data_IF_432346408481
#
_entry.id   IF_432346408481
#
_cell.length_a   1.000
_cell.length_b   1.000
_cell.length_c   1.000
_cell.angle_alpha   90.00
_cell.angle_beta   90.00
_cell.angle_gamma   90.00
#
_symmetry.space_group_name_H-M   'P 1'
#
loop_
_entity.id
_entity.type
_entity.pdbx_description
1 polymer ?
#
# COMPACT_ATOMS: atom_id res chain seq x y z
N UNK A 1 -30.10 13.75 -2.25
CA UNK A 1 -30.51 14.62 -2.25
C UNK A 1 -31.71 14.61 -0.57
N UNK A 2 -31.42 14.80 -0.04
CA UNK A 2 -32.16 14.59 1.94
C UNK A 2 -32.32 16.01 2.20
N UNK A 3 -33.84 16.06 1.91
CA UNK A 3 -34.57 17.36 2.72
C UNK A 3 -34.30 17.56 3.46
N UNK A 4 -33.80 19.04 4.00
CA UNK A 4 -34.21 19.44 5.57
C UNK A 4 -35.30 19.43 5.84
N UNK A 5 -35.72 18.71 6.58
CA UNK A 5 -37.69 19.28 7.19
C UNK A 5 -37.30 20.75 7.93
N UNK A 6 -37.21 21.54 7.16
CA UNK A 6 -37.83 23.10 7.89
C UNK A 6 -38.62 23.05 8.93
N UNK A 7 -38.82 24.02 9.70
CA UNK A 7 -39.24 24.30 10.27
C UNK A 7 -41.07 24.55 9.96
N UNK A 8 -41.63 24.34 9.93
CA UNK A 8 -43.37 24.89 9.63
C UNK A 8 -43.88 24.57 10.53
N UNK A 9 -44.25 25.56 11.66
CA UNK A 9 -45.20 25.02 12.70
C UNK A 9 -46.34 25.20 12.21
N UNK A 10 -46.85 24.11 12.68
CA UNK A 10 -48.74 24.15 12.76
C UNK A 10 -48.81 24.44 13.80
N UNK A 11 -49.57 25.98 13.64
CA UNK A 11 -50.23 26.99 14.69
C UNK A 11 -51.40 26.84 14.74
N UNK A 12 -52.15 26.79 15.73
CA UNK A 12 -53.36 26.84 16.30
C UNK A 12 -53.79 28.29 16.05
N UNK A 13 -54.85 28.62 15.49
CA UNK A 13 -55.45 29.47 15.68
C UNK A 13 -55.73 30.30 17.00
N UNK A 14 -54.83 31.38 17.62
CA UNK A 14 -55.17 31.94 18.72
C UNK A 14 -56.96 32.44 18.01
N UNK A 15 -57.80 32.05 19.42
CA UNK A 15 -59.44 32.88 19.40
C UNK A 15 -59.12 33.65 21.10
N UNK A 16 -58.63 34.97 20.30
CA UNK A 16 -59.66 35.85 21.59
C UNK A 16 -60.73 36.00 21.96
N UNK A 17 -61.15 35.83 23.12
CA UNK A 17 -62.70 36.88 23.65
C UNK A 17 -62.28 38.42 24.27
N UNK A 18 -63.72 38.61 23.11
CA UNK A 18 -63.57 39.99 23.31
C UNK A 18 -64.01 40.28 24.73
N UNK A 19 -63.59 41.31 24.95
CA UNK A 19 -64.52 41.23 27.03
C UNK A 19 -65.58 42.20 27.13
N UNK A 20 -66.39 41.54 27.73
CA UNK A 20 -67.49 42.37 28.43
C UNK A 20 -67.33 42.55 29.25
N UNK A 21 -66.56 43.65 29.90
CA UNK A 21 -66.95 44.63 31.55
C UNK A 21 -66.73 43.08 32.51
N UNK A 22 -66.15 43.09 33.12
CA UNK A 22 -65.66 42.85 34.75
C UNK A 22 -64.21 42.64 35.11
N UNK A 23 -63.58 43.93 35.90
CA UNK A 23 -62.22 43.75 36.46
C UNK A 23 -62.18 42.97 37.41
N UNK A 24 -61.91 41.64 37.12
CA UNK A 24 -60.68 39.95 38.06
C UNK A 24 -60.03 40.14 37.16
N UNK A 25 -58.79 40.81 37.30
CA UNK A 25 -57.54 40.56 36.78
C UNK A 25 -56.74 39.02 36.55
N UNK A 26 -57.13 38.45 35.82
CA UNK A 26 -56.45 36.99 35.65
C UNK A 26 -55.72 37.27 34.40
N UNK A 27 -54.04 36.73 34.26
CA UNK A 27 -53.41 36.53 33.52
C UNK A 27 -53.83 36.03 32.17
N UNK A 28 -53.96 36.91 31.35
CA UNK A 28 -54.35 35.84 29.80
C UNK A 28 -53.83 36.72 28.47
N UNK A 29 -54.08 35.62 27.62
CA UNK A 29 -53.55 35.88 26.27
C UNK A 29 -54.40 36.74 25.31
N UNK A 30 -53.63 37.77 24.93
CA UNK A 30 -54.45 38.80 24.20
C UNK A 30 -53.80 38.88 22.53
N UNK A 31 -54.46 38.90 21.61
CA UNK A 31 -54.76 39.24 20.12
C UNK A 31 -55.41 40.71 19.84
N UNK A 32 -55.00 41.24 19.63
CA UNK A 32 -55.41 42.66 18.63
C UNK A 32 -54.68 43.28 17.95
N UNK A 33 -55.80 43.34 16.47
CA UNK A 33 -55.27 43.81 15.23
C UNK A 33 -53.66 43.31 14.31
N UNK A 34 -54.26 41.39 14.78
CA UNK A 34 -52.93 40.52 14.61
C UNK A 34 -51.62 40.24 15.21
N UNK A 35 -51.60 41.18 16.00
CA UNK A 35 -50.36 40.82 17.04
C UNK A 35 -50.99 40.19 18.55
N UNK A 36 -50.31 39.57 18.70
CA UNK A 36 -50.57 38.69 20.27
C UNK A 36 -49.47 39.30 21.41
N UNK A 37 -50.15 39.43 22.47
CA UNK A 37 -49.52 39.77 23.79
C UNK A 37 -49.87 39.06 24.94
N UNK A 38 -49.35 39.21 26.23
CA UNK A 38 -49.54 38.39 27.16
C UNK A 38 -50.00 39.62 28.67
N UNK A 39 -50.76 39.49 28.90
CA UNK A 39 -51.07 40.61 30.07
C UNK A 39 -51.25 39.36 31.79
N UNK A 40 -50.23 39.97 32.47
CA UNK A 40 -49.75 39.76 33.72
C UNK A 40 -51.27 39.76 34.82
N UNK A 41 -51.07 39.09 36.00
CA UNK A 41 -52.44 39.56 37.27
C UNK A 41 -52.67 40.82 37.48
N UNK A 42 -51.82 41.65 36.91
CA UNK A 42 -52.47 43.19 37.31
C UNK A 42 -52.90 44.10 36.04
N UNK A 43 -52.95 43.38 34.59
CA UNK A 43 -53.23 43.84 33.69
C UNK A 43 -52.04 44.40 32.68
N UNK A 44 -50.75 44.80 33.24
CA UNK A 44 -50.01 44.59 32.42
C UNK A 44 -49.42 44.03 31.67
N UNK A 45 -48.81 44.19 30.23
CA UNK A 45 -47.80 43.45 29.25
C UNK A 45 -46.63 43.32 29.94
N UNK A 46 -46.44 42.03 29.64
CA UNK A 46 -45.40 41.08 29.90
C UNK A 46 -44.46 41.43 29.00
N UNK A 47 -42.96 41.67 28.69
CA UNK A 47 -42.14 42.00 28.05
C UNK A 47 -40.88 41.20 28.28
N UNK A 48 -40.12 41.02 26.85
CA UNK A 48 -38.87 40.30 27.42
C UNK A 48 -39.00 39.00 27.97
N UNK A 49 -39.62 38.58 28.57
CA UNK A 49 -40.17 37.27 29.02
C UNK A 49 -40.90 35.62 27.68
N UNK A 50 -40.34 35.03 28.30
CA UNK A 50 -41.26 33.50 27.82
C UNK A 50 -42.75 32.91 28.67
N UNK A 51 -43.66 32.73 27.71
CA UNK A 51 -44.73 32.31 28.26
C UNK A 51 -45.41 31.13 27.42
N UNK A 52 -45.78 30.39 27.98
CA UNK A 52 -45.90 29.15 27.80
C UNK A 52 -47.55 28.93 27.49
N UNK A 53 -48.48 27.92 26.65
CA UNK A 53 -49.77 27.90 26.61
C UNK A 53 -49.91 26.75 25.45
N UNK A 54 -50.50 25.53 26.06
CA UNK A 54 -50.94 24.35 25.50
C UNK A 54 -49.43 23.99 25.54
N UNK A 55 -47.96 23.85 26.30
CA UNK A 55 -46.95 23.31 25.78
C UNK A 55 -46.10 24.05 24.99
N UNK A 56 -46.23 24.88 23.99
CA UNK A 56 -45.78 25.90 23.34
C UNK A 56 -45.22 27.14 24.23
N UNK A 57 -44.04 27.03 23.78
CA UNK A 57 -43.25 28.83 24.37
C UNK A 57 -43.47 29.67 23.28
N UNK A 58 -43.53 30.97 23.37
CA UNK A 58 -43.44 32.04 22.60
C UNK A 58 -42.80 33.02 23.33
N UNK A 59 -42.13 33.79 22.78
CA UNK A 59 -41.24 34.91 23.58
C UNK A 59 -41.85 36.03 23.20
N UNK A 60 -42.30 37.20 24.79
CA UNK A 60 -42.49 38.55 24.14
C UNK A 60 -41.56 39.41 24.18
N UNK A 61 -41.93 40.31 23.30
CA UNK A 61 -40.46 41.33 23.08
C UNK A 61 -40.27 42.27 23.90
N UNK A 62 -39.45 43.50 23.33
CA UNK A 62 -39.77 44.66 24.56
C UNK A 62 -40.81 45.79 24.28
N UNK A 63 -41.60 45.12 23.01
CA UNK A 63 -42.83 46.39 23.17
C UNK A 63 -43.90 45.38 23.87
N UNK A 64 -43.73 44.26 23.93
CA UNK A 64 -44.64 42.86 24.78
C UNK A 64 -45.13 41.96 23.93
N UNK A 65 -45.10 42.48 22.41
CA UNK A 65 -45.91 41.58 20.99
C UNK A 65 -44.93 40.15 21.23
N UNK A 66 -45.64 39.20 21.05
CA UNK A 66 -45.00 37.78 20.24
C UNK A 66 -44.17 38.01 19.34
N UNK A 67 -42.55 37.39 19.41
CA UNK A 67 -41.73 37.57 18.58
C UNK A 67 -42.00 36.40 17.44
N UNK A 68 -41.88 36.90 16.46
CA UNK A 68 -42.18 36.00 15.28
C UNK A 68 -40.67 35.77 14.45
N UNK A 69 -40.41 34.54 13.67
CA UNK A 69 -39.60 34.05 12.97
C UNK A 69 -37.98 34.99 13.15
N UNK A 70 -37.62 35.12 14.13
CA UNK A 70 -36.31 35.42 14.75
C UNK A 70 -36.14 34.70 15.90
N UNK A 71 -34.30 35.13 15.57
CA UNK A 71 -33.62 34.70 17.32
C UNK A 71 -34.11 35.21 18.24
N UNK A 72 -33.92 34.34 19.10
CA UNK A 72 -33.95 35.20 20.78
C UNK A 72 -32.72 35.23 21.16
N UNK A 73 -32.19 35.93 21.85
CA UNK A 73 -31.10 36.03 21.96
C UNK A 73 -30.05 34.81 22.09
N UNK A 74 -30.31 35.14 20.56
CA UNK A 74 -28.96 34.19 19.93
C UNK A 74 -28.85 32.89 19.96
N UNK A 75 -29.92 32.11 21.01
CA UNK A 75 -29.89 30.84 21.66
C UNK A 75 -31.19 29.89 21.32
N UNK A 76 -32.36 31.17 21.40
CA UNK A 76 -33.73 30.00 20.66
C UNK A 76 -33.98 30.91 19.43
N UNK A 77 -34.99 29.59 18.92
CA UNK A 77 -35.72 30.31 17.61
C UNK A 77 -37.34 30.23 17.52
N UNK A 78 -37.72 31.41 17.14
CA UNK A 78 -39.59 31.35 17.17
C UNK A 78 -39.57 31.27 15.45
N UNK A 79 -40.72 30.38 15.05
CA UNK A 79 -41.18 30.21 13.71
C UNK A 79 -42.01 31.16 13.57
N UNK A 80 -42.71 31.56 12.14
CA UNK A 80 -43.38 32.61 11.61
C UNK A 80 -44.30 32.36 12.80
N UNK A 81 -45.33 31.26 13.00
CA UNK A 81 -45.92 31.90 14.23
C UNK A 81 -45.94 32.25 15.75
N UNK A 82 -44.46 32.51 15.57
CA UNK A 82 -43.80 32.71 17.07
C UNK A 82 -43.57 31.51 18.32
N UNK A 83 -43.73 30.03 17.56
CA UNK A 83 -43.86 29.56 18.17
C UNK A 83 -42.10 28.97 18.61
N UNK A 84 -41.64 27.81 19.86
CA UNK A 84 -40.10 27.65 20.06
C UNK A 84 -40.17 26.57 18.68
N UNK A 85 -39.21 26.69 18.07
CA UNK A 85 -38.42 25.45 17.25
C UNK A 85 -37.78 24.53 18.19
N UNK A 86 -37.90 23.52 18.24
CA UNK A 86 -37.43 22.41 18.96
C UNK A 86 -37.23 21.17 17.78
N UNK A 87 -35.95 20.17 18.53
CA UNK A 87 -35.77 18.72 17.42
C UNK A 87 -35.76 19.20 16.06
N UNK A 88 -35.39 20.03 15.26
CA UNK A 88 -35.71 20.87 13.57
C UNK A 88 -34.21 21.61 13.95
N UNK A 89 -34.20 21.50 12.18
CA UNK A 89 -33.48 22.86 11.50
C UNK A 89 -33.79 23.93 11.41
N UNK A 90 -33.04 25.03 11.46
CA UNK A 90 -33.08 26.66 10.78
C UNK A 90 -32.46 26.87 10.02
N UNK A 91 -32.46 27.30 8.93
CA UNK A 91 -31.75 28.05 7.67
C UNK A 91 -31.95 29.19 8.20
N UNK A 92 -30.65 30.02 7.96
CA UNK A 92 -30.69 31.64 7.73
C UNK A 92 -30.00 31.92 6.58
N UNK A 93 -30.68 32.63 6.23
CA UNK A 93 -29.53 33.13 4.94
C UNK A 93 -28.27 34.60 5.34
N UNK A 94 -28.79 34.89 6.60
CA UNK A 94 -27.55 36.12 7.34
C UNK A 94 -28.04 37.00 7.11
N UNK A 95 -29.13 37.86 6.16
CA UNK A 95 -29.93 39.10 6.18
C UNK A 95 -29.96 40.59 7.20
N UNK A 96 -30.73 39.08 8.47
CA UNK A 96 -31.23 39.94 9.82
C UNK A 96 -29.91 40.07 10.63
N UNK A 97 -28.63 40.00 10.22
CA UNK A 97 -27.20 39.98 10.78
C UNK A 97 -27.57 39.81 12.86
N UNK A 98 -28.48 38.78 12.91
CA UNK A 98 -28.24 38.20 13.97
C UNK A 98 -27.18 36.73 14.08
N UNK A 99 -27.70 35.81 12.63
CA UNK A 99 -26.72 35.09 12.52
C UNK A 99 -26.34 35.03 10.73
N UNK A 100 -25.08 34.42 10.58
CA UNK A 100 -24.71 34.15 9.37
C UNK A 100 -25.54 33.29 8.91
N UNK A 101 -25.29 33.30 7.53
CA UNK A 101 -25.76 32.26 6.37
C UNK A 101 -25.51 30.69 6.57
N UNK A 102 -26.31 29.98 6.71
CA UNK A 102 -26.05 28.70 7.03
C UNK A 102 -27.62 27.63 8.03
N UNK A 103 -27.11 26.41 8.14
CA UNK A 103 -27.69 25.49 8.84
C UNK A 103 -27.32 25.67 10.34
N UNK A 104 -28.68 25.70 11.51
CA UNK A 104 -28.32 25.70 12.69
C UNK A 104 -29.59 24.79 13.16
N UNK A 105 -28.85 23.86 14.47
CA UNK A 105 -30.13 22.55 15.02
C UNK A 105 -30.18 23.16 16.35
N UNK A 106 -31.71 23.11 16.71
CA UNK A 106 -32.29 23.59 17.88
C UNK A 106 -32.44 22.30 18.58
N UNK A 107 -32.07 21.99 19.75
CA UNK A 107 -31.91 20.86 20.53
C UNK A 107 -33.30 20.14 21.16
N UNK A 108 -33.93 19.61 21.70
CA UNK A 108 -35.34 19.00 22.46
C UNK A 108 -35.69 20.54 23.42
N UNK A 109 -34.89 21.07 23.80
CA UNK A 109 -35.16 22.34 24.74
C UNK A 109 -35.25 23.65 24.32
N UNK A 110 -35.49 23.60 23.03
CA UNK A 110 -35.12 24.68 22.05
C UNK A 110 -34.08 25.57 21.78
N UNK A 111 -32.86 24.90 22.67
CA UNK A 111 -31.42 26.07 22.48
C UNK A 111 -31.16 25.26 21.15
N UNK A 112 -30.22 26.18 20.70
CA UNK A 112 -29.04 25.88 19.25
C UNK A 112 -28.05 25.08 20.26
N UNK A 113 -27.88 23.76 19.24
CA UNK A 113 -26.36 23.05 19.96
C UNK A 113 -25.19 23.83 19.62
N UNK A 114 -24.70 24.05 19.63
CA UNK A 114 -23.01 24.70 19.23
C UNK A 114 -22.09 24.10 20.23
N UNK A 115 -20.62 24.98 19.98
CA UNK A 115 -19.13 23.69 19.73
C UNK A 115 -19.53 22.16 20.39
N UNK A 116 -20.30 21.49 19.44
CA UNK A 116 -20.88 20.15 19.69
C UNK A 116 -20.68 19.23 18.82
N UNK A 117 -20.84 17.69 18.87
CA UNK A 117 -20.97 17.18 17.86
C UNK A 117 -22.62 16.33 18.20
N UNK A 118 -23.40 16.64 17.33
CA UNK A 118 -24.74 16.11 17.40
C UNK A 118 -25.37 14.52 16.57
N UNK A 119 -25.71 13.56 16.69
CA UNK A 119 -26.23 12.75 15.62
C UNK A 119 -27.75 13.12 15.86
N UNK A 120 -28.62 13.26 14.73
CA UNK A 120 -29.77 13.75 14.08
C UNK A 120 -29.68 12.32 13.43
N UNK A 121 -30.70 11.72 13.45
CA UNK A 121 -31.27 10.75 12.78
C UNK A 121 -29.96 9.83 12.86
N UNK A 122 -29.26 9.70 11.75
CA UNK A 122 -28.12 8.75 11.64
C UNK A 122 -27.02 9.49 11.17
N UNK A 123 -27.13 10.60 11.41
CA UNK A 123 -25.87 11.17 10.60
C UNK A 123 -25.06 12.12 11.73
N UNK A 124 -23.83 12.46 12.00
CA UNK A 124 -23.65 12.85 13.10
C UNK A 124 -22.52 14.40 12.37
N UNK A 125 -23.33 15.49 13.15
CA UNK A 125 -23.15 16.94 12.36
C UNK A 125 -22.34 17.26 12.81
N UNK A 126 -21.21 18.75 13.23
CA UNK A 126 -20.30 19.13 13.95
C UNK A 126 -20.86 20.97 13.70
N UNK A 127 -21.04 21.41 15.36
CA UNK A 127 -21.55 22.63 15.14
C UNK A 127 -20.41 23.63 15.69
N UNK A 128 -20.17 25.04 15.33
CA UNK A 128 -19.25 26.00 15.82
C UNK A 128 -19.68 26.58 16.90
N UNK A 129 -18.90 27.82 17.85
CA UNK A 129 -19.02 28.30 18.22
C UNK A 129 -20.56 29.02 18.58
N UNK A 130 -20.84 29.63 17.51
CA UNK A 130 -22.25 30.38 17.19
C UNK A 130 -23.64 29.91 16.81
N UNK A 131 -23.02 28.44 16.76
CA UNK A 131 -24.37 26.65 16.86
C UNK A 131 -24.28 26.97 14.89
N UNK A 132 -23.68 27.35 13.84
CA UNK A 132 -23.33 27.17 12.58
C UNK A 132 -23.23 25.85 12.54
N UNK A 133 -23.75 24.91 11.46
CA UNK A 133 -23.39 23.78 11.30
C UNK A 133 -22.12 23.60 10.01
N UNK A 134 -21.04 23.14 10.57
CA UNK A 134 -19.70 22.60 10.16
C UNK A 134 -19.98 21.88 8.51
N UNK A 135 -19.04 22.72 7.45
CA UNK A 135 -18.94 21.72 6.02
C UNK A 135 -17.69 21.00 6.07
N UNK A 136 -17.42 20.72 4.85
CA UNK A 136 -16.23 20.58 3.85
C UNK A 136 -14.78 19.77 5.20
N UNK A 137 -13.75 20.50 5.33
CA UNK A 137 -12.98 19.83 5.97
C UNK A 137 -12.71 20.51 7.31
N UNK A 138 -12.76 19.59 8.08
CA UNK A 138 -12.88 19.90 9.66
C UNK A 138 -11.91 19.09 10.54
N UNK A 139 -10.92 19.76 11.54
CA UNK A 139 -9.62 19.50 12.28
C UNK A 139 -10.36 19.70 13.94
N UNK A 140 -9.87 18.78 14.66
CA UNK A 140 -10.69 18.50 15.40
C UNK A 140 -9.56 17.82 17.08
N UNK A 141 -8.43 18.40 17.58
CA UNK A 141 -8.04 17.66 18.26
C UNK A 141 -7.14 16.70 17.83
N UNK A 142 -6.61 17.17 16.77
CA UNK A 142 -5.46 16.36 16.11
C UNK A 142 -6.76 15.14 15.07
N UNK A 143 -7.67 15.15 15.40
CA UNK A 143 -8.28 14.44 14.13
C UNK A 143 -8.47 15.14 13.01
N UNK A 144 -8.77 14.10 11.68
CA UNK A 144 -9.30 15.00 10.40
C UNK A 144 -10.86 14.51 10.09
N UNK A 145 -12.03 15.25 10.15
CA UNK A 145 -13.10 14.56 9.06
C UNK A 145 -13.21 15.73 7.81
N UNK A 146 -14.27 14.90 7.11
CA UNK A 146 -14.95 15.61 5.68
C UNK A 146 -16.16 15.88 6.16
N UNK A 147 -16.83 16.60 6.15
CA UNK A 147 -18.53 16.80 6.65
C UNK A 147 -19.36 17.46 5.01
N UNK A 148 -18.46 17.09 3.91
CA UNK A 148 -19.37 17.38 3.22
C UNK A 148 -19.84 18.88 2.47
N UNK A 149 -20.67 18.89 1.47
CA UNK A 149 -21.34 20.77 1.07
C UNK A 149 -22.40 20.78 2.48
N UNK A 150 -22.28 22.41 1.78
CA UNK A 150 -23.73 22.90 2.66
C UNK A 150 -24.57 22.22 2.88
N UNK A 151 -25.77 21.59 1.78
CA UNK A 151 -26.86 20.71 1.66
C UNK A 151 -26.73 19.70 2.61
N UNK A 152 -25.85 18.73 3.34
CA UNK A 152 -25.44 17.78 3.26
C UNK A 152 -25.28 17.89 4.63
N UNK A 153 -23.39 18.65 5.31
CA UNK A 153 -23.35 18.95 6.43
C UNK A 153 -22.79 17.77 7.52
N UNK A 154 -23.08 16.40 7.07
CA UNK A 154 -22.74 15.42 8.12
C UNK A 154 -21.21 14.56 7.79
N UNK A 155 -20.50 14.05 8.62
CA UNK A 155 -19.22 13.91 8.50
C UNK A 155 -18.99 12.46 7.73
N UNK A 156 -18.54 11.98 6.28
CA UNK A 156 -18.44 10.94 6.19
C UNK A 156 -17.73 9.98 6.58
N UNK A 157 -18.37 8.75 6.21
CA UNK A 157 -17.62 7.20 6.70
C UNK A 157 -17.36 6.65 4.67
N UNK A 158 -16.27 5.58 5.06
CA UNK A 158 -15.94 4.97 3.79
C UNK A 158 -14.84 5.68 3.41
N UNK A 159 -14.76 5.28 2.13
CA UNK A 159 -13.66 5.46 0.62
C UNK A 159 -14.53 6.81 0.16
N UNK A 160 -13.48 8.10 -0.02
CA UNK A 160 -14.26 9.25 -0.53
C UNK A 160 -12.70 9.92 -1.48
N UNK A 161 -13.12 9.61 -2.63
CA UNK A 161 -12.07 10.24 -3.72
C UNK A 161 -12.36 11.82 -4.04
N UNK A 162 -11.60 12.31 -3.24
CA UNK A 162 -11.78 13.72 -3.12
C UNK A 162 -10.30 14.78 -3.94
N UNK A 163 -10.80 16.12 -4.30
CA UNK A 163 -10.09 16.90 -4.90
C UNK A 163 -8.99 17.35 -3.32
N UNK A 164 -7.74 17.13 -3.91
CA UNK A 164 -6.33 17.43 -2.66
C UNK A 164 -5.44 17.84 -3.60
N UNK A 165 -4.82 19.00 -2.58
CA UNK A 165 -3.45 19.43 -3.24
C UNK A 165 -2.43 18.83 -2.27
N UNK A 166 -1.53 18.15 -2.79
CA UNK A 166 -0.49 17.44 -1.79
C UNK A 166 0.46 18.88 -1.56
N UNK A 167 0.37 20.04 -1.92
CA UNK A 167 1.23 21.11 -1.43
C UNK A 167 0.90 21.93 -0.12
N UNK A 168 -0.50 21.91 -0.11
CA UNK A 168 -1.26 22.65 1.44
C UNK A 168 -2.42 21.76 1.59
N UNK A 169 -2.40 21.12 2.80
CA UNK A 169 -3.50 20.85 3.45
C UNK A 169 -4.46 21.49 3.27
N UNK A 170 -6.07 21.61 2.59
CA UNK A 170 -7.33 22.16 2.93
C UNK A 170 -7.52 22.87 4.05
N UNK A 171 -7.74 24.15 4.10
CA UNK A 171 -8.16 24.71 5.34
C UNK A 171 -9.51 24.25 5.62
N UNK A 172 -10.19 25.04 7.01
CA UNK A 172 -11.12 24.45 7.82
C UNK A 172 -12.17 25.20 6.75
N UNK A 173 -13.44 24.12 6.82
CA UNK A 173 -14.80 24.79 6.37
C UNK A 173 -14.58 24.52 4.79
N UNK A 174 -13.04 24.47 4.23
CA UNK A 174 -13.31 24.45 2.72
C UNK A 174 -13.13 23.15 2.35
N UNK A 175 -14.48 23.25 1.03
CA UNK A 175 -14.77 21.96 0.42
C UNK A 175 -14.46 21.63 -0.66
N UNK A 176 -13.88 20.21 -0.70
CA UNK A 176 -13.20 19.74 -1.95
C UNK A 176 -14.14 19.41 -2.35
N UNK A 177 -14.30 19.08 -3.96
CA UNK A 177 -15.35 18.10 -4.75
C UNK A 177 -14.67 16.72 -4.81
N UNK A 178 -16.14 16.20 -4.80
CA UNK A 178 -15.46 14.67 -5.25
C UNK A 178 -15.24 14.19 -6.46
N UNK A 179 -14.08 13.59 -7.41
CA UNK A 179 -13.98 13.67 -8.30
C UNK A 179 -14.31 12.16 -8.82
N UNK A 180 -14.31 11.88 -10.48
CA UNK A 180 -14.11 10.44 -10.60
C UNK A 180 -13.24 9.54 -10.19
N UNK A 181 -12.88 8.17 -9.66
CA UNK A 181 -12.12 7.65 -9.90
C UNK A 181 -10.80 8.04 -11.15
N UNK A 182 -9.42 7.43 -10.71
CA UNK A 182 -8.57 8.11 -11.89
C UNK A 182 -7.94 9.50 -12.18
N UNK A 183 -9.11 10.59 -11.61
CA UNK A 183 -8.84 11.87 -12.11
C UNK A 183 -7.42 11.94 -11.25
N UNK A 184 -6.34 12.88 -12.14
CA UNK A 184 -5.43 13.16 -11.54
C UNK A 184 -5.02 14.13 -10.15
N UNK A 185 -5.74 14.99 -9.77
CA UNK A 185 -6.23 15.61 -9.09
C UNK A 185 -6.72 14.97 -7.69
N UNK A 186 -7.41 14.21 -7.80
CA UNK A 186 -8.54 13.00 -6.42
C UNK A 186 -6.96 12.77 -5.88
N UNK A 187 -7.59 12.41 -4.62
CA UNK A 187 -6.84 11.70 -3.55
C UNK A 187 -7.86 10.43 -2.31
N UNK A 188 -7.38 9.18 -2.36
CA UNK A 188 -8.22 8.58 -1.76
C UNK A 188 -8.38 9.11 0.06
N UNK A 189 -9.24 9.22 0.65
CA UNK A 189 -9.29 8.85 2.09
C UNK A 189 -9.99 7.48 2.74
N UNK A 190 -10.21 7.15 3.50
CA UNK A 190 -10.97 6.25 4.20
C UNK A 190 -11.08 6.79 5.70
N UNK A 191 -12.53 7.67 5.30
CA UNK A 191 -13.59 7.78 6.70
C UNK A 191 -13.78 6.17 7.42
N UNK A 192 -13.38 6.33 9.42
CA UNK A 192 -13.90 5.32 10.06
C UNK A 192 -15.46 5.77 10.02
N UNK A 193 -15.82 5.07 10.97
CA UNK A 193 -17.74 4.76 11.30
C UNK A 193 -18.14 6.17 12.07
N UNK A 194 -17.27 6.46 13.05
CA UNK A 194 -16.99 7.44 13.84
C UNK A 194 -16.72 8.99 13.06
N UNK A 195 -16.52 8.83 11.86
CA UNK A 195 -15.95 9.63 11.05
C UNK A 195 -14.47 10.79 10.83
N UNK A 196 -13.92 9.87 11.55
CA UNK A 196 -12.57 10.15 11.74
C UNK A 196 -11.96 9.49 10.56
N UNK A 197 -11.06 10.43 9.66
CA UNK A 197 -9.89 9.84 8.53
C UNK A 197 -9.01 8.87 9.10
N UNK A 198 -9.15 7.29 8.27
CA UNK A 198 -7.42 7.15 9.43
C UNK A 198 -6.26 7.47 8.30
N UNK A 199 -5.28 7.59 9.35
CA UNK A 199 -3.78 8.37 9.14
C UNK A 199 -3.10 7.82 9.80
N UNK A 200 -1.86 8.13 9.50
CA UNK A 200 -0.74 7.19 10.51
C UNK A 200 0.12 8.50 11.40
N UNK A 201 1.03 8.75 12.61
CA UNK A 201 1.83 9.78 12.49
C UNK A 201 2.93 10.12 11.42
N UNK A 202 3.22 11.64 11.43
CA UNK A 202 4.54 11.56 10.41
C UNK A 202 5.77 10.92 10.39
N UNK A 203 6.20 10.61 9.56
CA UNK A 203 7.51 9.34 9.68
C UNK A 203 6.83 8.02 10.20
N UNK A 204 5.78 7.88 10.78
CA UNK A 204 5.35 6.48 10.63
C UNK A 204 4.38 6.02 10.07
N UNK A 205 4.17 4.57 9.82
CA UNK A 205 3.54 4.12 8.91
C UNK A 205 2.90 2.37 9.94
N UNK A 206 1.10 2.44 9.94
CA UNK A 206 0.62 1.14 10.46
C UNK A 206 -0.55 1.28 9.31
N UNK A 207 -0.69 -0.59 9.06
CA UNK A 207 -1.02 -0.93 8.29
C UNK A 207 -3.00 -0.97 8.99
N UNK A 208 -3.65 -0.43 7.76
CA UNK A 208 -5.11 -0.72 8.07
C UNK A 208 -5.80 -1.65 6.93
N UNK A 209 -6.81 -2.23 7.90
CA UNK A 209 -7.23 -3.61 7.20
C UNK A 209 -8.49 -3.21 6.92
N UNK A 210 -9.20 -3.09 5.65
CA UNK A 210 -10.08 -2.47 5.36
C UNK A 210 -10.45 -3.77 4.43
N UNK A 211 -11.63 -3.96 4.77
CA UNK A 211 -12.63 -5.29 3.30
C UNK A 211 -11.28 -6.40 3.34
N UNK A 212 -10.96 -6.88 4.08
CA UNK A 212 -9.76 -8.26 3.79
C UNK A 212 -8.73 -7.61 3.42
N UNK A 213 -8.82 -6.22 2.86
CA UNK A 213 -7.21 -5.75 1.95
C UNK A 213 -6.93 -4.81 3.09
N UNK A 214 -5.38 -4.73 3.07
CA UNK A 214 -4.63 -4.03 3.76
C UNK A 214 -3.96 -2.72 2.77
N UNK A 215 -3.77 -1.50 3.83
CA UNK A 215 -3.33 -0.34 3.13
C UNK A 215 -2.46 0.57 4.11
N UNK A 216 -2.07 1.97 3.41
CA UNK A 216 -1.28 2.61 4.47
C UNK A 216 -1.88 3.87 4.30
N UNK A 217 -1.94 5.30 5.38
CA UNK A 217 -2.14 6.27 5.21
C UNK A 217 -1.25 6.51 5.80
N UNK A 218 -0.93 8.40 5.28
CA UNK A 218 -0.03 9.28 5.55
C UNK A 218 -0.75 9.92 6.80
N UNK A 219 0.24 11.35 6.90
CA UNK A 219 0.10 12.22 8.18
C UNK A 219 -1.57 13.22 7.54
N UNK A 220 -1.84 12.79 6.43
CA UNK A 220 -3.21 13.72 6.58
C UNK A 220 -4.07 12.89 6.09
N UNK A 221 -4.03 11.43 5.88
CA UNK A 221 -5.24 10.62 5.89
C UNK A 221 -5.28 10.32 4.72
N UNK A 222 -4.30 10.58 3.49
CA UNK A 222 -4.46 9.99 2.01
C UNK A 222 -3.61 8.72 1.91
N UNK A 223 -4.58 8.09 1.06
CA UNK A 223 -4.01 6.55 1.04
C UNK A 223 -2.70 6.87 0.26
N UNK A 224 -1.80 5.29 0.96
CA UNK A 224 -0.30 5.59 0.12
C UNK A 224 -0.50 4.75 -1.14
N UNK A 225 0.20 4.65 -1.98
CA UNK A 225 0.67 3.85 -2.95
C UNK A 225 1.44 3.38 -3.81
N UNK A 226 2.11 2.94 -4.61
CA UNK A 226 3.56 2.84 -5.06
C UNK A 226 3.99 1.97 -3.80
N UNK A 227 5.61 2.22 -3.81
CA UNK A 227 6.97 1.70 -3.39
C UNK A 227 6.74 2.62 -1.84
N UNK A 228 6.66 1.98 -0.69
CA UNK A 228 6.87 2.71 0.90
C UNK A 228 7.81 1.80 1.44
N UNK A 229 8.39 2.17 2.08
CA UNK A 229 8.87 2.25 3.23
C UNK A 229 8.12 2.16 4.62
N UNK A 230 7.78 1.02 5.36
CA UNK A 230 7.11 0.88 6.36
C UNK A 230 7.06 0.44 7.79
N UNK A 231 8.36 0.21 7.86
CA UNK A 231 9.46 -0.16 8.97
C UNK A 231 10.59 0.32 9.04
N UNK A 232 11.03 0.60 10.50
CA UNK A 232 12.06 1.05 10.86
C UNK A 232 13.59 0.33 11.12
N UNK A 233 13.34 -0.66 11.24
CA UNK A 233 14.11 -1.58 11.19
C UNK A 233 14.32 -2.99 9.98
N UNK A 234 15.64 -3.04 9.49
CA UNK A 234 15.62 -4.25 7.99
C UNK A 234 15.81 -5.28 8.93
N UNK A 235 15.02 -6.49 8.12
CA UNK A 235 15.28 -8.02 8.49
C UNK A 235 16.54 -8.46 8.53
N UNK A 236 16.93 -8.95 8.86
CA UNK A 236 18.55 -9.78 9.26
C UNK A 236 19.06 -10.09 7.74
N UNK A 237 19.81 -10.14 7.29
CA UNK A 237 20.42 -10.28 5.89
C UNK A 237 20.22 -9.45 4.83
N UNK A 238 19.41 -8.32 4.91
CA UNK A 238 19.20 -7.32 4.32
C UNK A 238 20.21 -6.47 4.04
N UNK A 239 20.72 -6.22 2.63
CA UNK A 239 22.13 -5.46 2.80
C UNK A 239 21.89 -4.18 2.49
N UNK A 240 20.40 -3.62 1.64
CA UNK A 240 20.09 -2.36 1.01
C UNK A 240 19.11 -1.79 2.02
N UNK A 241 18.16 -2.58 2.66
CA UNK A 241 17.03 -1.72 3.17
C UNK A 241 15.92 -2.02 2.43
N UNK A 242 15.84 -3.28 1.85
CA UNK A 242 14.46 -2.90 0.79
C UNK A 242 13.53 -4.09 1.49
N UNK A 243 13.85 -4.69 2.51
CA UNK A 243 12.93 -5.66 3.55
C UNK A 243 12.12 -4.42 4.23
N UNK A 244 12.54 -3.00 4.21
CA UNK A 244 11.52 -2.11 4.85
C UNK A 244 10.45 -1.45 4.31
N UNK A 245 10.34 -2.25 2.99
CA UNK A 245 9.06 -1.77 1.62
C UNK A 245 8.34 -2.72 1.52
N UNK A 246 6.90 -1.63 0.99
CA UNK A 246 5.83 -2.85 0.74
C UNK A 246 5.49 -2.31 -0.71
N UNK A 247 4.85 -2.88 -1.54
CA UNK A 247 4.35 -2.57 -2.58
C UNK A 247 2.80 -2.48 -2.52
N UNK A 248 2.51 -1.29 -2.67
CA UNK A 248 0.72 -0.96 -2.43
C UNK A 248 0.16 -0.85 -3.85
N UNK A 249 0.55 -1.20 -5.38
CA UNK A 249 0.07 -1.05 -6.36
C UNK A 249 -0.31 0.46 -6.86
N UNK A 250 -0.46 0.48 -8.21
CA UNK A 250 -1.06 1.85 -8.59
C UNK A 250 -1.80 3.40 -7.62
N UNK A 251 -1.87 4.13 -8.29
CA UNK A 251 -2.68 5.57 -8.05
C UNK A 251 -3.88 4.99 -7.32
N UNK A 252 -4.63 4.32 -7.83
CA UNK A 252 -5.79 4.41 -7.84
C UNK A 252 -6.10 2.42 -6.82
N UNK A 253 -4.77 2.23 -6.18
CA UNK A 253 -5.06 0.54 -5.23
C UNK A 253 -4.77 1.08 -4.18
N UNK A 254 -3.56 1.37 -3.82
CA UNK A 254 -3.25 1.33 -2.25
C UNK A 254 -2.74 0.36 -1.67
N UNK A 255 -3.30 -1.27 -2.37
CA UNK A 255 -3.47 -2.75 -1.24
C UNK A 255 -1.59 -3.27 -1.49
N UNK A 256 -1.11 -3.37 -0.77
CA UNK A 256 -0.15 -4.15 0.07
C UNK A 256 -0.26 -5.45 -1.16
N UNK A 257 0.76 -6.06 -1.60
CA UNK A 257 0.59 -6.48 -2.52
C UNK A 257 1.55 -7.80 -1.84
N UNK A 258 1.20 -9.02 -2.49
CA UNK A 258 1.65 -10.14 -1.33
C UNK A 258 1.85 -11.55 -2.97
N UNK A 259 2.33 -11.36 -4.02
CA UNK A 259 2.72 -11.76 -5.48
C UNK A 259 3.42 -11.48 -6.18
N UNK A 260 3.83 -12.19 -7.07
CA UNK A 260 4.59 -12.25 -8.07
C UNK A 260 3.82 -10.62 -8.95
N UNK A 261 4.93 -9.77 -9.21
CA UNK A 261 4.79 -8.64 -10.03
C UNK A 261 5.93 -8.33 -10.69
N UNK A 262 5.09 -7.88 -11.94
CA UNK A 262 6.49 -7.03 -12.94
C UNK A 262 6.03 -5.70 -13.01
N UNK A 263 7.41 -4.97 -12.63
CA UNK A 263 7.49 -3.51 -12.51
C UNK A 263 8.17 -2.85 -12.79
N UNK A 264 8.55 -1.60 -13.44
CA UNK A 264 9.38 -0.27 -13.62
C UNK A 264 9.55 0.45 -13.14
N UNK A 265 8.40 0.81 -11.87
CA UNK A 265 9.33 1.31 -10.70
C UNK A 265 10.23 0.29 -9.59
N UNK A 266 10.59 1.27 -9.00
CA UNK A 266 11.24 0.52 -8.01
C UNK A 266 11.73 1.54 -6.77
N UNK A 267 12.37 1.16 -6.04
CA UNK A 267 12.19 1.41 -3.93
C UNK A 267 12.86 2.60 -4.19
N UNK A 268 14.13 2.99 -5.37
CA UNK A 268 14.44 4.25 -5.17
C UNK A 268 13.49 4.99 -5.35
N UNK A 269 12.91 4.85 -7.10
CA UNK A 269 11.84 6.17 -7.43
C UNK A 269 10.79 6.55 -6.81
N UNK A 270 10.92 5.82 -5.13
CA UNK A 270 9.62 6.66 -4.31
C UNK A 270 10.55 7.93 -3.30
N UNK A 271 9.43 8.28 -2.71
CA UNK A 271 9.63 9.51 -1.81
C UNK A 271 10.89 8.42 -0.47
N UNK A 272 10.25 7.53 -0.11
CA UNK A 272 10.90 6.53 0.93
C UNK A 272 12.38 6.47 0.57
N UNK A 273 13.19 6.25 -0.51
CA UNK A 273 14.07 6.04 -1.24
C UNK A 273 15.33 6.00 -0.40
N UNK A 274 15.43 7.20 0.49
CA UNK A 274 16.24 7.63 1.38
C UNK A 274 16.49 6.35 2.77
N UNK A 275 15.29 5.26 2.87
CA UNK A 275 14.78 4.22 3.60
C UNK A 275 15.84 3.15 3.37
N UNK A 276 17.13 3.22 1.97
CA UNK A 276 17.54 2.12 1.71
C UNK A 276 18.73 2.69 1.78
N UNK A 277 19.73 1.91 2.23
CA UNK A 277 20.76 2.09 3.17
C UNK A 277 21.89 2.18 2.07
N UNK A 278 22.28 2.48 0.67
CA UNK A 278 23.13 1.91 -0.02
C UNK A 278 24.25 3.45 -0.48
N UNK A 279 25.59 3.57 0.22
CA UNK A 279 26.32 4.20 -0.71
C UNK A 279 26.58 3.82 -2.10
N UNK A 280 26.67 4.29 -3.01
CA UNK A 280 26.90 3.57 -4.45
C UNK A 280 27.82 2.82 -5.01
N UNK A 281 28.41 1.75 -4.15
CA UNK A 281 29.94 1.48 -4.70
C UNK A 281 29.97 -0.08 -4.49
N UNK A 282 28.59 -0.92 -4.03
CA UNK A 282 28.50 -2.31 -4.03
C UNK A 282 27.67 -3.32 -4.39
N UNK A 283 26.36 -2.67 -4.76
CA UNK A 283 25.14 -2.90 -5.25
C UNK A 283 24.64 -1.81 -6.77
N UNK A 284 24.56 -2.35 -7.80
CA UNK A 284 23.98 -1.65 -8.96
C UNK A 284 22.67 -2.30 -8.71
N UNK A 285 21.88 -1.42 -8.53
CA UNK A 285 19.91 -1.98 -8.92
C UNK A 285 19.69 -1.93 -10.39
N UNK A 286 18.69 -2.38 -10.81
CA UNK A 286 18.09 -1.88 -11.92
C UNK A 286 18.39 -0.30 -12.43
N UNK A 287 18.59 -0.55 -13.63
CA UNK A 287 18.64 1.25 -13.98
C UNK A 287 16.60 1.43 -14.18
N UNK A 288 16.64 3.00 -13.57
CA UNK A 288 15.32 3.37 -13.95
C UNK A 288 14.54 3.17 -15.42
N UNK A 289 13.16 2.76 -15.06
CA UNK A 289 12.29 1.93 -16.12
C UNK A 289 12.83 0.65 -16.83
N UNK A 290 13.82 0.18 -16.08
CA UNK A 290 14.32 -1.29 -16.48
C UNK A 290 13.26 -1.88 -16.12
N UNK A 291 12.26 -3.08 -16.46
CA UNK A 291 11.16 -3.72 -15.86
C UNK A 291 11.90 -5.49 -14.87
N UNK A 292 11.50 -5.00 -13.83
CA UNK A 292 11.76 -6.19 -13.27
C UNK A 292 10.66 -7.08 -12.19
N UNK A 293 10.95 -8.49 -12.48
CA UNK A 293 9.80 -9.33 -11.54
C UNK A 293 10.40 -9.30 -10.33
N UNK A 294 9.24 -8.90 -9.41
CA UNK A 294 9.38 -9.31 -7.92
C UNK A 294 8.68 -9.70 -7.58
N UNK A 295 8.91 -10.41 -6.53
CA UNK A 295 7.92 -11.59 -5.71
C UNK A 295 7.67 -10.90 -3.91
N UNK A 296 6.73 -10.77 -3.79
CA UNK A 296 6.07 -10.06 -2.46
C UNK A 296 5.46 -10.88 -1.72
N UNK A 297 5.75 -11.17 -0.42
CA UNK A 297 5.81 -12.41 0.74
C UNK A 297 4.54 -12.08 1.19
N UNK A 298 4.41 -13.04 2.10
CA UNK A 298 2.51 -13.16 2.41
C UNK A 298 2.51 -11.62 3.52
N UNK A 299 3.55 -11.02 4.16
CA UNK A 299 3.70 -9.95 5.01
C UNK A 299 4.08 -8.62 4.22
N UNK A 300 3.81 -8.79 2.63
CA UNK A 300 4.32 -7.70 1.66
C UNK A 300 5.33 -7.21 1.57
N UNK A 301 6.51 -7.94 2.21
CA UNK A 301 8.10 -7.52 1.90
C UNK A 301 8.80 -8.21 0.71
N UNK A 302 9.09 -7.65 -0.28
CA UNK A 302 9.54 -8.09 -1.59
C UNK A 302 10.40 -9.36 -1.10
N UNK A 303 11.12 -10.10 -1.75
CA UNK A 303 12.02 -11.25 -1.82
C UNK A 303 13.62 -10.72 -1.96
N UNK A 304 14.42 -10.83 -1.30
CA UNK A 304 15.45 -10.29 -1.74
C UNK A 304 16.95 -11.33 -1.70
N UNK A 305 17.94 -11.10 -2.17
CA UNK A 305 19.29 -12.01 -1.58
C UNK A 305 19.70 -11.31 -0.38
N UNK A 306 19.82 -12.47 0.60
CA UNK A 306 20.53 -12.41 2.02
C UNK A 306 21.98 -12.35 1.77
N UNK A 307 22.52 -10.89 2.39
CA UNK A 307 24.21 -10.47 1.73
C UNK A 307 24.91 -11.57 2.81
N UNK A 308 24.41 -12.58 3.77
CA UNK A 308 25.72 -13.54 4.06
C UNK A 308 25.04 -14.98 3.38
N UNK A 309 24.95 -15.01 2.34
CA UNK A 309 24.53 -16.37 1.68
C UNK A 309 26.21 -16.74 0.64
N UNK A 310 26.33 -17.62 1.35
CA UNK A 310 27.35 -18.07 0.90
C UNK A 310 27.10 -19.65 -0.39
N UNK A 311 26.51 -19.90 -0.75
CA UNK A 311 25.63 -21.01 -1.42
C UNK A 311 24.23 -20.72 -1.59
N UNK A 312 24.16 -21.67 -2.92
CA UNK A 312 22.76 -20.89 -3.49
C UNK A 312 21.58 -21.81 -2.77
N UNK A 313 21.56 -22.72 -1.71
CA UNK A 313 21.00 -23.03 -0.42
C UNK A 313 20.10 -22.12 0.29
N UNK A 314 21.27 -20.72 0.45
CA UNK A 314 21.03 -19.74 1.54
C UNK A 314 20.80 -18.73 0.65
N UNK A 315 20.97 -18.61 -0.76
CA UNK A 315 20.37 -17.47 -1.28
C UNK A 315 18.78 -17.80 -2.47
N UNK A 316 18.88 -18.61 -2.41
CA UNK A 316 17.08 -19.08 -3.08
C UNK A 316 15.63 -18.53 -2.65
N UNK A 317 14.95 -18.15 -2.47
CA UNK A 317 13.81 -18.12 -2.09
C UNK A 317 12.91 -19.50 -2.68
N UNK A 318 12.34 -19.87 -1.79
CA UNK A 318 11.29 -21.15 -2.14
C UNK A 318 9.82 -20.26 -2.66
N UNK A 319 9.24 -20.51 -3.58
CA UNK A 319 8.06 -20.15 -3.67
C UNK A 319 6.98 -21.23 -4.48
N UNK A 320 5.86 -21.51 -4.02
CA UNK A 320 4.94 -22.66 -4.61
C UNK A 320 5.85 -23.86 -5.11
N UNK A 321 6.73 -24.16 -4.38
CA UNK A 321 7.75 -25.69 -4.72
C UNK A 321 8.72 -25.49 -4.79
N UNK A 322 9.36 -24.22 -6.25
CA UNK A 322 10.23 -23.75 -7.00
C UNK A 322 11.63 -22.91 -6.27
N UNK A 323 12.21 -23.25 -6.84
CA UNK A 323 13.36 -22.21 -6.39
C UNK A 323 13.90 -20.80 -7.32
N UNK A 324 14.10 -19.86 -7.16
CA UNK A 324 14.04 -18.66 -7.27
C UNK A 324 15.17 -17.79 -6.66
N UNK A 325 16.02 -17.13 -7.76
CA UNK A 325 17.08 -16.13 -7.10
C UNK A 325 16.81 -14.56 -7.60
N UNK A 326 16.66 -13.83 -6.16
CA UNK A 326 16.60 -12.34 -6.13
C UNK A 326 17.83 -11.68 -6.20
N UNK A 327 18.10 -10.58 -6.91
CA UNK A 327 19.20 -9.77 -6.24
C UNK A 327 18.87 -8.73 -4.93
N UNK A 328 19.88 -8.22 -4.31
CA UNK A 328 19.41 -7.86 -3.12
C UNK A 328 18.70 -6.40 -3.12
N UNK A 329 18.19 -6.08 -4.46
CA UNK A 329 17.07 -5.03 -4.87
C UNK A 329 15.56 -5.80 -5.26
N UNK A 330 16.05 -6.85 -4.78
CA UNK A 330 14.27 -7.71 -4.65
C UNK A 330 14.46 -7.54 -6.64
N UNK A 331 15.05 -7.67 -7.10
CA UNK A 331 14.85 -8.54 -8.77
C UNK A 331 14.75 -9.62 -9.11
N UNK A 332 14.34 -10.42 -9.69
CA UNK A 332 14.23 -11.82 -10.15
C UNK A 332 15.39 -11.90 -10.99
N UNK A 333 16.35 -13.07 -11.19
CA UNK A 333 17.61 -13.26 -11.90
C UNK A 333 17.32 -14.36 -12.80
N UNK A 334 17.80 -14.10 -13.35
CA UNK A 334 17.49 -15.34 -14.77
C UNK A 334 19.20 -15.86 -15.25
N UNK A 335 19.37 -17.11 -15.88
CA UNK A 335 20.37 -17.74 -16.73
C UNK A 335 21.79 -18.19 -15.70
N UNK A 336 22.61 -18.36 -15.67
CA UNK A 336 23.76 -19.47 -15.27
C UNK A 336 24.34 -18.02 -14.10
N UNK A 337 24.03 -18.20 -12.81
CA UNK A 337 24.47 -17.29 -12.00
C UNK A 337 25.75 -18.32 -11.15
N UNK A 338 26.09 -17.32 -10.26
CA UNK A 338 27.61 -17.93 -9.40
C UNK A 338 27.03 -17.22 -8.09
N UNK A 339 26.96 -18.28 -7.05
CA UNK A 339 26.97 -17.96 -5.73
C UNK A 339 28.18 -18.35 -4.56
N UNK A 340 28.70 -17.60 -4.42
CA UNK A 340 30.24 -18.01 -3.57
C UNK A 340 30.93 -18.81 -4.77
N UNK A 341 31.17 -20.36 -4.30
CA UNK A 341 32.00 -21.15 -4.99
C UNK A 341 30.42 -21.82 -6.20
N UNK A 342 29.37 -22.13 -5.92
CA UNK A 342 28.06 -22.61 -6.01
C UNK A 342 27.84 -22.03 -7.57
N UNK A 343 27.48 -22.77 -8.24
CA UNK A 343 26.85 -22.37 -9.95
C UNK A 343 25.67 -23.07 -10.00
N UNK A 344 24.24 -21.64 -10.39
CA UNK A 344 23.08 -22.37 -10.61
C UNK A 344 22.41 -22.15 -11.64
N UNK A 345 21.52 -22.46 -12.63
CA UNK A 345 21.04 -22.14 -13.25
C UNK A 345 19.31 -21.91 -13.04
N UNK A 346 18.84 -20.95 -13.56
CA UNK A 346 17.64 -19.74 -13.38
C UNK A 346 16.99 -19.84 -14.84
N UNK A 347 17.17 -20.77 -15.54
CA UNK A 347 16.82 -20.59 -17.24
C UNK A 347 17.16 -19.67 -18.20
N UNK A 348 16.51 -19.61 -19.44
CA UNK A 348 17.37 -18.38 -19.85
C UNK A 348 16.64 -16.89 -19.59
N UNK A 349 16.74 -16.46 -20.11
CA UNK A 349 16.63 -14.72 -20.09
C UNK A 349 15.14 -14.74 -20.75
N UNK A 350 14.19 -13.83 -20.06
CA UNK A 350 12.89 -13.48 -20.40
C UNK A 350 12.24 -14.87 -19.44
N UNK A 351 13.09 -15.94 -19.23
CA UNK A 351 12.10 -17.16 -18.86
C UNK A 351 10.99 -17.09 -17.09
N UNK A 352 10.63 -18.36 -16.74
CA UNK A 352 9.88 -18.08 -15.21
C UNK A 352 10.98 -17.88 -14.28
N UNK A 353 12.30 -17.79 -14.39
CA UNK A 353 13.36 -17.66 -13.87
C UNK A 353 13.46 -18.71 -12.60
N UNK A 354 12.62 -20.25 -12.46
CA UNK A 354 12.76 -21.13 -11.35
C UNK A 354 13.89 -21.79 -11.65
N UNK A 355 14.49 -22.21 -10.96
CA UNK A 355 15.95 -23.02 -10.67
C UNK A 355 15.86 -24.03 -11.76
N UNK A 356 16.49 -24.70 -12.14
CA UNK A 356 16.80 -25.70 -13.17
C UNK A 356 17.67 -27.05 -12.64
N UNK A 357 17.54 -28.35 -12.68
CA UNK A 357 17.68 -29.67 -12.39
C UNK A 357 18.41 -30.59 -13.33
N UNK A 358 19.34 -31.07 -12.66
CA UNK A 358 20.04 -32.24 -14.03
C UNK A 358 20.16 -31.65 -14.91
N UNK A 359 20.56 -32.84 -15.72
CA UNK A 359 20.87 -32.49 -16.98
C UNK A 359 20.31 -31.36 -17.99
N UNK A 360 20.91 -30.40 -18.30
CA UNK A 360 20.31 -28.86 -19.11
C UNK A 360 21.20 -28.91 -20.35
N UNK A 361 20.31 -28.91 -21.26
CA UNK A 361 21.07 -28.21 -22.66
C UNK A 361 21.27 -26.83 -22.99
N UNK A 362 21.77 -26.32 -24.66
CA UNK A 362 22.01 -24.75 -24.54
C UNK A 362 21.74 -23.77 -24.00
N UNK A 363 22.82 -24.32 -22.62
CA UNK A 363 22.54 -23.03 -21.07
C UNK A 363 23.67 -22.03 -22.28
N UNK A 364 23.79 -21.06 -22.14
CA UNK A 364 24.04 -19.73 -22.58
C UNK A 364 25.02 -18.69 -21.41
N UNK A 365 25.63 -18.39 -21.73
CA UNK A 365 26.63 -17.77 -20.78
C UNK A 365 26.43 -16.23 -21.30
N UNK A 366 27.15 -15.14 -20.68
CA UNK A 366 27.08 -13.98 -20.97
C UNK A 366 27.38 -13.72 -22.40
N UNK A 367 28.77 -14.65 -22.67
CA UNK A 367 29.47 -14.00 -24.16
C UNK A 367 28.70 -15.19 -25.32
N UNK A 368 26.96 -15.43 -25.01
CA UNK A 368 26.61 -16.25 -26.14
C UNK A 368 27.03 -17.41 -26.20
N UNK A 369 28.07 -18.35 -25.71
CA UNK A 369 28.88 -19.24 -25.50
C UNK A 369 28.10 -20.39 -25.20
N UNK A 370 27.57 -21.80 -25.49
CA UNK A 370 26.79 -22.72 -25.39
C UNK A 370 27.09 -23.46 -24.62
N UNK A 371 26.98 -24.22 -23.60
CA UNK A 371 26.84 -25.89 -22.64
C UNK A 371 25.90 -26.40 -22.39
N UNK A 372 26.33 -27.57 -22.12
CA UNK A 372 25.70 -28.52 -21.44
C UNK A 372 26.08 -29.06 -20.13
N UNK A 373 24.66 -28.71 -19.49
CA UNK A 373 25.44 -28.53 -18.12
C UNK A 373 24.36 -29.74 -16.96
N UNK A 374 24.68 -29.63 -15.78
CA UNK A 374 24.24 -30.28 -15.21
C UNK A 374 24.11 -29.96 -13.85
N UNK A 375 23.33 -30.10 -12.99
CA UNK A 375 22.62 -29.50 -11.91
C UNK A 375 22.36 -30.69 -10.86
N UNK A 376 23.03 -30.13 -9.45
CA UNK A 376 22.38 -31.66 -8.69
C UNK A 376 21.15 -31.88 -8.68
N UNK A 377 20.41 -32.92 -8.49
CA UNK A 377 18.73 -32.96 -8.26
C UNK A 377 18.47 -33.33 -6.94
N UNK A 378 19.22 -33.24 -6.24
CA UNK A 378 18.94 -34.07 -4.24
C UNK A 378 20.48 -33.58 -3.33
N UNK A 379 19.58 -33.64 -2.14
CA UNK A 379 20.94 -33.47 -1.05
C UNK A 379 21.23 -32.01 -0.72
N UNK A 380 22.74 -31.67 0.08
CA UNK A 380 22.83 -30.46 0.18
C UNK A 380 23.13 -29.37 -0.86
N UNK A 381 23.12 -30.11 -2.07
CA UNK A 381 24.20 -29.53 -3.19
C UNK A 381 22.69 -29.49 -4.30
N UNK A 382 21.80 -29.93 -4.05
CA UNK A 382 20.64 -29.98 -4.93
C UNK A 382 20.64 -28.13 -5.49
N UNK A 383 20.28 -28.17 -6.59
CA UNK A 383 20.59 -26.97 -7.81
C UNK A 383 21.81 -26.25 -8.37
N UNK A 384 23.16 -26.65 -7.64
CA UNK A 384 24.05 -26.54 -7.56
C UNK A 384 25.00 -27.35 -8.51
N UNK A 385 25.78 -26.85 -9.44
CA UNK A 385 26.54 -27.28 -10.52
C UNK A 385 27.44 -28.30 -10.33
N UNK A 386 27.28 -29.53 -10.94
CA UNK A 386 27.97 -30.77 -10.63
C UNK A 386 29.35 -30.76 -10.85
N UNK A 387 30.02 -31.80 -10.13
CA UNK A 387 31.57 -31.39 -10.45
C UNK A 387 31.96 -33.37 -10.45
N UNK A 388 32.52 -33.50 -11.30
CA UNK A 388 32.96 -35.14 -10.98
C UNK A 388 32.15 -35.72 -12.26
N UNK A 389 32.22 -37.20 -12.45
CA UNK A 389 31.53 -37.63 -13.80
C UNK A 389 30.18 -38.54 -13.20
N UNK A 390 29.17 -37.88 -14.10
CA UNK A 390 27.84 -38.10 -13.97
C UNK A 390 27.57 -38.72 -15.23
N UNK A 391 26.57 -40.07 -15.28
CA UNK A 391 25.99 -40.88 -16.44
C UNK A 391 26.97 -40.53 -17.69
N UNK A 392 28.11 -41.03 -17.34
CA UNK A 392 29.17 -41.07 -18.60
C UNK A 392 30.03 -40.12 -18.66
N UNK A 393 29.45 -38.80 -18.58
CA UNK A 393 30.09 -37.68 -18.69
C UNK A 393 30.75 -36.99 -17.86
N UNK A 394 31.87 -35.60 -17.89
CA UNK A 394 32.39 -35.22 -17.21
C UNK A 394 32.05 -33.73 -16.77
N UNK A 395 31.81 -33.31 -15.34
CA UNK A 395 31.35 -32.54 -15.27
C UNK A 395 32.13 -31.30 -14.53
N UNK A 396 32.26 -29.98 -14.31
CA UNK A 396 33.35 -29.16 -13.62
C UNK A 396 32.21 -28.00 -13.50
N UNK A 397 31.53 -27.34 -12.14
CA UNK A 397 31.06 -26.62 -11.86
C UNK A 397 29.74 -26.81 -12.50
N UNK A 398 29.12 -27.82 -12.58
CA UNK A 398 28.00 -27.77 -13.63
C UNK A 398 27.84 -27.79 -15.14
N UNK A 399 29.41 -27.91 -15.86
CA UNK A 399 29.67 -27.12 -16.93
C UNK A 399 29.94 -28.84 -17.28
N UNK A 400 29.68 -29.37 -18.73
CA UNK A 400 30.03 -30.75 -19.06
C UNK A 400 31.91 -30.00 -19.86
N UNK A 401 32.55 -31.40 -19.59
CA UNK A 401 33.93 -30.60 -19.65
C UNK A 401 34.39 -31.64 -21.27
N UNK A 402 34.77 -30.97 -22.61
CA UNK A 402 34.70 -31.67 -23.64
C UNK A 402 36.27 -31.76 -24.46
N UNK A 403 36.85 -32.67 -24.95
CA UNK A 403 38.15 -32.26 -25.63
C UNK A 403 37.91 -31.33 -26.47
N UNK A 404 39.07 -31.11 -26.96
CA UNK A 404 39.08 -29.55 -27.59
C UNK A 404 38.75 -30.60 -29.17
N UNK A 405 38.14 -29.97 -29.95
CA UNK A 405 37.54 -30.65 -31.38
C UNK A 405 39.44 -30.78 -32.22
N UNK A 406 39.05 -32.27 -32.60
CA UNK A 406 40.18 -32.75 -33.50
C UNK A 406 41.75 -33.38 -32.41
N UNK A 407 40.89 -33.58 -31.33
CA UNK A 407 41.64 -34.38 -30.46
C UNK A 407 41.54 -36.12 -29.60
N UNK A 408 40.54 -35.77 -30.39
CA UNK A 408 39.42 -37.18 -30.29
C UNK A 408 39.04 -37.74 -28.47
N UNK A 409 40.56 -37.58 -27.83
CA UNK A 409 40.00 -37.32 -25.81
C UNK A 409 41.43 -36.60 -25.66
N UNK A 410 41.30 -36.33 -24.61
CA UNK A 410 42.14 -35.13 -23.51
C UNK A 410 41.61 -35.72 -22.01
N UNK A 411 42.97 -36.11 -21.50
CA UNK A 411 43.21 -35.59 -19.96
C UNK A 411 42.69 -34.18 -19.28
N UNK A 412 41.50 -34.72 -17.84
CA UNK A 412 41.90 -33.45 -17.35
C UNK A 412 41.81 -33.36 -15.84
N UNK A 413 41.85 -32.65 -15.01
CA UNK A 413 42.09 -33.26 -13.85
C UNK A 413 40.90 -32.37 -12.68
N UNK A 414 40.18 -33.10 -12.05
CA UNK A 414 38.94 -32.56 -11.47
C UNK A 414 39.22 -33.62 -10.12
N UNK A 415 39.25 -32.69 -8.81
CA UNK A 415 39.36 -33.07 -7.13
C UNK A 415 40.13 -34.13 -7.26
N UNK A 416 41.14 -34.20 -7.59
CA UNK A 416 42.20 -35.07 -7.36
C UNK A 416 42.51 -36.62 -8.70
N UNK A 417 41.67 -36.64 -9.47
CA UNK A 417 41.27 -37.95 -10.14
C UNK A 417 41.39 -37.22 -11.98
N UNK A 418 42.46 -37.87 -12.69
CA UNK A 418 42.48 -37.36 -13.89
C UNK A 418 41.43 -38.46 -15.26
N UNK A 419 40.91 -37.67 -15.87
CA UNK A 419 39.59 -38.50 -16.21
C UNK A 419 40.08 -38.25 -17.91
N UNK A 420 40.02 -38.98 -18.56
CA UNK A 420 40.10 -39.16 -20.28
C UNK A 420 38.96 -39.03 -20.59
N UNK A 421 38.70 -37.79 -21.54
CA UNK A 421 37.61 -37.26 -21.78
C UNK A 421 37.53 -36.89 -23.56
N UNK A 422 36.53 -37.62 -23.98
CA UNK A 422 36.41 -37.63 -25.73
C UNK A 422 35.41 -35.86 -26.18
N UNK A 423 35.55 -35.86 -27.21
CA UNK A 423 34.93 -34.30 -27.99
C UNK A 423 33.94 -34.34 -27.19
N UNK A 424 32.53 -35.61 -27.18
CA UNK A 424 31.28 -35.44 -26.55
C UNK A 424 30.62 -35.58 -25.37
N UNK A 425 32.33 -35.42 -24.45
CA UNK A 425 32.51 -35.22 -22.91
C UNK A 425 32.16 -36.09 -22.39
N UNK A 426 32.19 -37.65 -22.88
CA UNK A 426 32.05 -38.92 -22.50
C UNK A 426 33.61 -39.33 -21.64
N UNK A 427 33.45 -39.71 -20.56
CA UNK A 427 34.39 -40.24 -19.64
C UNK A 427 34.90 -41.35 -20.69
N UNK A 428 35.89 -41.52 -21.15
CA UNK A 428 36.67 -43.08 -21.55
C UNK A 428 37.45 -44.02 -20.09
N UNK A 429 36.70 -45.14 -20.14
CA UNK A 429 36.98 -46.27 -19.22
C UNK A 429 37.15 -47.81 -19.62
N UNK A 430 37.68 -47.80 -20.61
CA UNK A 430 37.94 -49.10 -21.21
C UNK A 430 39.50 -49.48 -21.36
N UNK A 431 39.74 -50.74 -20.84
CA UNK A 431 41.72 -50.47 -20.75
C UNK A 431 42.08 -50.99 -21.72
N UNK A 432 42.49 -49.87 -22.85
CA UNK A 432 42.96 -50.11 -24.29
C UNK A 432 44.08 -48.68 -24.27
N UNK A 433 44.65 -48.77 -25.21
CA UNK A 433 45.27 -47.12 -25.99
C UNK A 433 44.01 -46.44 -26.90
N UNK A 434 44.12 -45.33 -26.55
CA UNK A 434 43.39 -43.80 -27.31
C UNK A 434 44.30 -43.02 -28.26
N UNK A 435 43.60 -43.22 -29.43
CA UNK A 435 44.50 -42.40 -29.92
C UNK A 435 44.01 -40.37 -29.79
N UNK A 436 44.91 -39.56 -30.13
CA UNK A 436 45.03 -38.26 -29.63
C UNK A 436 45.38 -37.24 -31.35
N UNK A 437 44.73 -36.93 -32.09
CA UNK A 437 45.72 -35.52 -33.30
C UNK A 437 46.08 -37.19 -34.58
N UNK A 438 45.47 -38.27 -33.81
CA UNK A 438 45.86 -39.39 -35.50
C UNK A 438 46.74 -40.38 -34.73
N UNK A 439 47.31 -40.55 -33.17
CA UNK A 439 47.82 -41.36 -32.98
C UNK A 439 47.94 -41.28 -31.72
N UNK A 440 48.65 -43.40 -30.92
CA UNK A 440 48.13 -43.10 -29.79
C UNK A 440 48.94 -42.33 -28.73
N UNK A 441 48.19 -41.72 -27.94
CA UNK A 441 48.44 -40.60 -27.22
C UNK A 441 48.34 -41.57 -25.97
N UNK A 442 47.20 -41.93 -25.04
CA UNK A 442 46.99 -42.04 -23.64
C UNK A 442 46.75 -43.57 -23.48
N UNK A 443 47.05 -43.94 -22.56
CA UNK A 443 46.43 -46.05 -22.12
C UNK A 443 45.80 -45.68 -20.79
N UNK A 444 44.34 -46.40 -20.64
CA UNK A 444 44.07 -46.71 -19.22
C UNK A 444 44.18 -48.20 -19.09
N UNK A 445 44.58 -48.29 -17.74
CA UNK A 445 44.99 -49.33 -17.46
C UNK A 445 45.27 -49.56 -15.74
N UNK A 446 43.88 -50.53 -15.21
CA UNK A 446 43.60 -50.46 -13.91
C UNK A 446 43.10 -49.36 -13.51
N UNK A 447 42.61 -48.19 -14.66
CA UNK A 447 41.48 -47.17 -14.01
C UNK A 447 42.63 -46.26 -13.53
N UNK A 448 44.28 -46.30 -14.44
CA UNK A 448 44.86 -44.78 -14.89
C UNK A 448 44.93 -44.72 -15.73
N UNK A 449 45.41 -43.23 -16.05
CA UNK A 449 45.64 -42.57 -17.40
C UNK A 449 47.06 -42.65 -17.77
N UNK A 450 47.73 -43.06 -18.20
CA UNK A 450 49.11 -43.26 -18.87
C UNK A 450 49.28 -42.67 -20.08
N UNK A 451 50.60 -41.83 -20.57
CA UNK A 451 50.80 -41.84 -22.37
C UNK A 451 51.23 -42.65 -22.50
N UNK A 452 51.40 -42.68 -23.77
CA UNK A 452 52.07 -43.67 -24.47
C UNK A 452 52.53 -43.02 -26.00
N UNK A 453 53.92 -44.22 -26.21
CA UNK A 453 54.53 -44.03 -27.23
C UNK A 453 53.91 -44.47 -28.62
N UNK A 454 54.37 -44.73 -30.02
CA UNK A 454 54.15 -44.66 -31.05
C UNK A 454 53.29 -45.93 -31.42
N UNK A 455 53.68 -46.75 -30.25
CA UNK A 455 52.76 -48.44 -30.41
C UNK A 455 51.71 -48.25 -29.71
N UNK A 456 51.77 -47.20 -29.07
CA UNK A 456 50.26 -47.47 -27.94
C UNK A 456 51.09 -48.31 -26.65
N UNK A 457 52.29 -48.51 -26.13
CA UNK A 457 52.42 -48.64 -24.68
C UNK A 457 53.37 -47.90 -23.89
N UNK A 458 52.51 -48.10 -22.46
CA UNK A 458 52.35 -47.23 -21.59
C UNK A 458 53.82 -46.66 -21.35
N UNK A 459 53.82 -44.86 -21.13
CA UNK A 459 55.45 -44.76 -20.81
C UNK A 459 55.10 -44.04 -19.62
N UNK A 460 54.45 -42.69 -19.19
CA UNK A 460 54.20 -42.36 -17.91
C UNK A 460 52.65 -42.17 -17.40
N UNK A 461 52.75 -42.01 -16.14
CA UNK A 461 51.15 -41.62 -15.66
C UNK A 461 51.24 -39.89 -15.46
N UNK A 462 49.52 -40.19 -15.83
CA UNK A 462 48.91 -38.52 -16.35
C UNK A 462 48.70 -38.56 -14.63
N UNK A 463 49.92 -37.21 -14.44
CA UNK A 463 49.00 -36.69 -13.22
C UNK A 463 48.41 -34.78 -12.93
N UNK A 464 48.50 -34.95 -14.98
CA UNK A 464 47.74 -33.25 -15.11
C UNK A 464 47.46 -33.41 -15.80
N UNK A 465 46.06 -32.40 -15.67
CA UNK A 465 45.03 -32.13 -16.80
C UNK A 465 45.02 -31.46 -17.75
N UNK A 466 44.12 -30.78 -19.03
CA UNK A 466 44.00 -29.36 -19.53
C UNK A 466 43.14 -28.46 -18.99
N UNK A 467 42.82 -27.16 -19.29
CA UNK A 467 42.20 -26.39 -18.66
C UNK A 467 40.61 -26.72 -18.74
N UNK A 468 39.87 -26.82 -17.33
CA UNK A 468 38.98 -27.07 -17.42
C UNK A 468 37.81 -25.65 -18.20
N UNK A 469 36.66 -26.10 -18.78
CA UNK A 469 35.62 -24.93 -18.78
C UNK A 469 35.89 -23.80 -18.02
N UNK A 470 35.91 -22.75 -18.69
CA UNK A 470 35.84 -21.29 -18.47
C UNK A 470 34.12 -20.46 -18.68
N UNK A 471 33.40 -20.03 -17.91
CA UNK A 471 32.00 -19.64 -17.92
C UNK A 471 32.53 -17.89 -17.80
N UNK A 472 31.47 -17.32 -18.54
CA UNK A 472 30.96 -15.85 -17.86
C UNK A 472 29.58 -16.15 -17.25
N UNK A 473 29.23 -15.72 -15.92
CA UNK A 473 28.39 -16.08 -15.59
C UNK A 473 27.48 -14.55 -15.75
N UNK A 474 25.61 -14.84 -15.49
CA UNK A 474 25.25 -13.94 -15.89
C UNK A 474 24.84 -12.61 -14.69
N UNK A 475 25.44 -13.31 -13.43
CA UNK A 475 24.99 -12.60 -12.27
C UNK A 475 26.62 -13.17 -11.21
N UNK A 476 26.95 -12.81 -10.59
CA UNK A 476 28.19 -13.25 -9.33
C UNK A 476 27.79 -12.27 -8.67
N UNK A 477 27.31 -13.40 -6.89
CA UNK A 477 27.41 -12.60 -5.88
C UNK A 477 28.01 -13.57 -4.58
#
# INVERSE_FOLDING_TARGET
MKRWMVAIGAGLWISALAPGLSVTAQAEWVEEDGESYFLDSSGNRVKSDWRTRDGISYYLDSEGNVATDTWIQNTYYVDAQGAMVKDSWVEEDGESGLKEAGWYYLGQNGKVEKDTWKTIENFRYSFDSDGKMRTGWHYEDGEVYYLGDPDEGFARTGWQFLEYSERNRPAEGKISRKLPEGDARGRWFYFQKNGKAKRSPEGSYEAETIDGRRYYFDANGMMCTGWLAVRDQVEPGDAVGISRFVYLGGRDEGVVRRQWMELTEHPWNSDSRSALTVSSGEYEGPEEGVTCRYYFKSDGTPAFLPKDAASLKQAVTEIDGESYLFDPYGCLQTGLVRVGESTGYFGPEGSDGAMRYGRVENVTDRLDRSFTCYFSTTGSDKGQGFTGEKDGALYWRGIMVTAKEGTEVQPFLVNGTVYLVNEAGRVQTNEKAYSSEGKYAYRIEDGTVYKTDEEGEKTEEVKTGKSLPAVSFAYVY
#
